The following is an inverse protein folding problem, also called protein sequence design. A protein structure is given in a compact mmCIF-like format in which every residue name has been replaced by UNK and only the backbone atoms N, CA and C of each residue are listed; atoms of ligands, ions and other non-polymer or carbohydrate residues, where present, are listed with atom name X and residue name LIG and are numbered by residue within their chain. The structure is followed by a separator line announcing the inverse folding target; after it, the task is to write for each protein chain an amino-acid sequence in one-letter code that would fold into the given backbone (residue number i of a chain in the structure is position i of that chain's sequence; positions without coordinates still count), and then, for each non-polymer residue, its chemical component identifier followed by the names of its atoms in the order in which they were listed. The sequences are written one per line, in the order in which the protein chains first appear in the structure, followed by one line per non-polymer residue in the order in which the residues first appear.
data_IF_686158647622
#
_entry.id   IF_686158647622
#
_cell.length_a   1.000
_cell.length_b   1.000
_cell.length_c   1.000
_cell.angle_alpha   90.00
_cell.angle_beta   90.00
_cell.angle_gamma   90.00
#
_symmetry.space_group_name_H-M   'P 1'
#
loop_
_entity.id
_entity.type
_entity.pdbx_description
1 polymer ?
#
# COMPACT_ATOMS: atom_id res chain seq x y z
N UNK A 1 6.77 -4.45 -6.18
CA UNK A 1 6.43 -4.99 -5.25
C UNK A 1 6.91 -3.67 -4.13
N UNK A 2 6.07 -3.56 -2.90
CA UNK A 2 6.27 -2.61 -1.90
C UNK A 2 6.99 -3.44 -0.43
N UNK A 3 7.97 -2.71 -0.28
CA UNK A 3 8.35 -3.73 0.86
C UNK A 3 8.21 -2.48 2.31
N UNK A 4 7.61 -3.17 3.01
CA UNK A 4 7.51 -2.26 4.87
C UNK A 4 8.05 -3.35 5.86
N UNK A 5 8.81 -2.63 6.60
CA UNK A 5 8.92 -3.48 8.10
C UNK A 5 8.24 -3.31 8.85
N UNK A 6 7.21 -3.71 9.57
CA UNK A 6 6.73 -4.34 10.38
C UNK A 6 7.02 -4.54 11.51
N UNK A 7 7.18 -3.71 13.00
CA UNK A 7 8.13 -3.93 14.43
C UNK A 7 6.47 -4.67 15.01
N UNK A 8 5.46 -4.47 14.72
CA UNK A 8 4.29 -5.11 15.87
C UNK A 8 3.25 -6.13 14.74
N UNK A 9 2.63 -6.91 15.60
CA UNK A 9 1.62 -7.98 15.10
C UNK A 9 0.40 -6.75 15.22
N UNK A 10 -0.28 -7.39 13.74
CA UNK A 10 -1.65 -6.22 13.82
C UNK A 10 -2.53 -6.82 13.79
N UNK A 11 -3.90 -7.51 14.24
CA UNK A 11 -4.82 -8.46 13.90
C UNK A 11 -5.23 -7.06 12.46
N UNK A 12 -5.42 -5.94 12.60
CA UNK A 12 -6.03 -5.17 11.36
C UNK A 12 -5.25 -4.45 10.91
N UNK A 13 -5.22 -4.77 9.74
CA UNK A 13 -4.08 -3.27 8.68
C UNK A 13 -4.83 -3.65 7.18
N UNK A 14 -4.21 -2.52 6.48
CA UNK A 14 -4.95 -1.91 5.37
C UNK A 14 -3.66 -1.39 4.64
N UNK A 15 -3.41 -1.58 3.37
CA UNK A 15 -2.43 -1.22 2.58
C UNK A 15 -3.15 -0.41 1.58
N UNK A 16 -3.29 0.96 1.21
CA UNK A 16 -3.51 1.62 0.97
C UNK A 16 -2.39 2.45 -0.35
N UNK A 17 -3.20 2.65 -1.68
CA UNK A 17 -2.60 2.99 -2.77
C UNK A 17 -3.27 4.82 -3.25
N UNK A 18 -2.18 5.68 -3.01
CA UNK A 18 -2.98 6.77 -3.31
C UNK A 18 -1.71 7.55 -4.35
N UNK A 19 -2.78 8.52 -5.47
CA UNK A 19 -1.62 8.99 -6.19
C UNK A 19 -0.69 10.67 -5.18
N UNK A 20 -0.09 11.43 -5.97
CA UNK A 20 0.56 12.37 -5.47
C UNK A 20 -1.42 13.57 -5.00
N UNK A 21 -1.90 13.28 -5.45
CA UNK A 21 -2.82 14.93 -4.83
C UNK A 21 -3.94 13.96 -3.94
N UNK A 22 -3.26 13.02 -3.19
CA UNK A 22 -4.21 11.94 -2.34
C UNK A 22 -4.93 11.58 -2.47
N UNK A 23 -5.52 10.83 -3.53
CA UNK A 23 -6.77 10.06 -4.19
C UNK A 23 -6.44 8.88 -3.76
N UNK A 24 -7.18 8.23 -2.77
CA UNK A 24 -7.14 6.68 -3.08
C UNK A 24 -7.29 6.15 -4.50
N UNK A 25 -6.41 5.32 -5.26
CA UNK A 25 -6.57 4.69 -6.14
C UNK A 25 -6.64 2.83 -6.22
N UNK A 26 -6.23 2.59 -4.65
CA UNK A 26 -6.58 1.03 -4.40
C UNK A 26 -6.06 1.08 -3.05
N UNK A 27 -7.02 -0.20 -2.50
CA UNK A 27 -6.73 -0.57 -1.03
C UNK A 27 -7.16 -2.06 -0.95
N UNK A 28 -6.51 -2.56 -0.14
CA UNK A 28 -6.42 -3.95 0.14
C UNK A 28 -6.24 -4.22 1.80
N UNK A 29 -7.28 -5.24 2.38
CA UNK A 29 -6.96 -5.76 3.55
C UNK A 29 -5.44 -6.77 3.90
N UNK A 30 -4.65 -6.83 4.56
CA UNK A 30 -3.44 -7.63 4.30
C UNK A 30 -3.23 -8.28 6.03
N UNK A 31 -4.27 -8.71 6.82
CA UNK A 31 -4.39 -8.40 8.00
C UNK A 31 -4.60 -10.21 7.99
N UNK A 32 -4.13 -10.98 9.06
CA UNK A 32 -3.07 -10.27 10.03
C UNK A 32 -1.88 -10.15 9.93
N UNK A 33 -0.89 -8.89 9.80
CA UNK A 33 0.25 -8.81 9.69
C UNK A 33 1.33 -9.14 10.63
N UNK A 34 2.29 -9.95 10.55
CA UNK A 34 2.98 -10.36 11.35
C UNK A 34 4.27 -9.28 11.48
N UNK A 35 4.82 -9.33 12.71
CA UNK A 35 5.89 -7.92 13.10
C UNK A 35 7.46 -8.90 12.04
N UNK A 36 7.37 -8.05 10.74
CA UNK A 36 8.74 -8.42 10.17
C UNK A 36 9.05 -7.81 8.68
N UNK A 37 9.18 -7.82 7.60
CA UNK A 37 9.66 -6.82 6.47
C UNK A 37 8.60 -7.59 5.92
N UNK A 38 7.11 -7.38 5.59
CA UNK A 38 6.51 -7.65 4.49
C UNK A 38 6.48 -7.19 3.28
N UNK A 39 6.03 -7.27 1.98
CA UNK A 39 6.22 -7.84 0.86
C UNK A 39 4.67 -7.44 -0.12
N UNK A 40 4.32 -6.49 -0.23
CA UNK A 40 3.16 -6.30 -1.25
C UNK A 40 3.09 -6.01 -2.72
N UNK A 41 2.52 -6.70 -3.26
CA UNK A 41 2.79 -6.37 -4.90
C UNK A 41 1.20 -5.72 -5.10
N UNK A 42 1.57 -4.76 -5.96
CA UNK A 42 0.64 -3.95 -6.47
C UNK A 42 0.80 -3.75 -7.89
N UNK A 43 -0.33 -4.38 -9.06
CA UNK A 43 0.20 -4.91 -10.09
C UNK A 43 -0.30 -3.54 -11.41
N UNK A 44 -0.51 -2.14 -10.56
CA UNK A 44 -0.64 -0.98 -11.29
C UNK A 44 -2.41 -0.40 -12.05
N UNK A 45 -3.57 -1.65 -10.70
CA UNK A 45 -4.46 -1.22 -11.61
C UNK A 45 -5.49 -0.73 -10.38
N UNK A 46 -6.41 -0.05 -10.92
CA UNK A 46 -6.99 0.39 -10.15
C UNK A 46 -8.57 0.13 -9.55
N UNK A 47 -9.44 0.30 -8.93
CA UNK A 47 -10.45 -0.43 -8.05
C UNK A 47 -11.51 -0.99 -9.35
N UNK A 48 -11.55 0.15 -10.36
CA UNK A 48 -12.43 -0.40 -11.55
C UNK A 48 -11.53 -1.56 -12.77
N UNK A 49 -10.48 -1.83 -12.39
CA UNK A 49 -9.54 -2.79 -13.01
C UNK A 49 -8.95 -2.06 -13.94
N UNK A 50 -9.43 -0.87 -14.12
CA UNK A 50 -8.62 -0.05 -15.37
C UNK A 50 -7.11 -0.15 -14.79
N UNK A 51 -5.95 -0.08 -16.16
CA UNK A 51 -4.37 0.40 -15.52
C UNK A 51 -4.16 1.80 -15.13
N UNK A 52 -4.02 2.04 -14.39
CA UNK A 52 -2.81 3.19 -13.66
C UNK A 52 -2.14 3.51 -14.12
N UNK A 53 -2.47 5.32 -14.49
CA UNK A 53 -1.07 5.84 -15.21
C UNK A 53 0.36 5.83 -14.32
N UNK A 54 1.23 5.27 -15.61
CA UNK A 54 2.77 5.93 -15.16
C UNK A 54 2.73 6.99 -14.30
N UNK A 55 3.44 6.65 -13.27
CA UNK A 55 3.60 8.25 -12.54
C UNK A 55 4.47 7.36 -10.77
N UNK A 56 3.99 8.66 -10.13
CA UNK A 56 4.64 8.41 -8.51
C UNK A 56 3.32 8.22 -7.88
N UNK A 57 3.66 7.42 -6.92
CA UNK A 57 2.42 6.85 -6.10
C UNK A 57 2.65 6.87 -4.63
N UNK A 58 1.57 6.77 -3.57
CA UNK A 58 2.16 6.48 -2.03
C UNK A 58 1.59 5.65 -1.75
N UNK A 59 2.11 4.44 -1.29
CA UNK A 59 1.63 3.27 -0.54
C UNK A 59 1.81 3.39 1.40
N UNK A 60 0.39 2.93 1.18
CA UNK A 60 0.29 3.92 3.07
C UNK A 60 0.01 2.53 3.65
N UNK A 61 0.37 1.88 4.63
CA UNK A 61 -0.02 0.62 5.45
C UNK A 61 -0.57 1.53 6.65
N UNK A 62 -2.05 1.07 7.05
CA UNK A 62 -2.81 1.14 8.37
C UNK A 62 -2.87 0.45 8.96
N UNK A 63 -2.15 0.26 10.82
CA UNK A 63 -2.01 -1.22 11.39
C UNK A 63 -2.24 -0.30 12.60
N UNK A 64 -3.72 -0.31 13.17
CA UNK A 64 -4.37 0.08 14.52
C UNK A 64 -4.09 1.74 14.12
N UNK A 65 -3.33 2.63 14.94
CA UNK A 65 -3.42 3.67 15.19
C UNK A 65 -1.42 4.17 14.44
N UNK A 66 -1.04 3.22 14.04
CA UNK A 66 -0.04 3.86 12.92
C UNK A 66 -0.42 3.76 11.99
N UNK A 67 0.62 4.84 10.52
CA UNK A 67 0.69 5.33 9.70
C UNK A 67 2.35 4.55 9.40
N UNK A 68 2.10 3.92 8.24
CA UNK A 68 3.54 4.38 7.64
C UNK A 68 3.21 4.58 5.89
N UNK A 69 4.03 5.30 5.66
CA UNK A 69 4.12 5.72 4.26
C UNK A 69 5.02 6.06 3.38
N UNK A 70 4.79 5.14 2.02
CA UNK A 70 6.34 4.87 1.19
C UNK A 70 5.64 5.42 -0.18
N UNK A 71 6.63 6.02 -0.89
CA UNK A 71 6.61 6.61 -1.70
C UNK A 71 7.43 6.02 -3.04
N UNK A 72 6.45 5.40 -3.93
CA UNK A 72 7.05 4.55 -4.83
C UNK A 72 7.07 5.25 -6.40
N UNK A 73 7.89 4.74 -7.64
CA UNK A 73 7.09 4.86 -8.79
C UNK A 73 6.28 3.58 -9.51
N UNK A 74 5.63 4.00 -10.27
CA UNK A 74 4.99 2.87 -11.12
C UNK A 74 5.52 3.19 -12.76
N UNK A 75 6.50 2.10 -13.32
CA UNK A 75 6.87 2.33 -14.49
C UNK A 75 5.72 1.24 -15.37
N UNK A 76 5.40 1.93 -16.59
CA UNK A 76 4.44 0.64 -17.20
C UNK A 76 5.09 0.75 -18.85
#
# INVERSE_FOLDING_TARGET
TIEFRVEQFSPIAYLSITDLMGREVYKMSVQPLAAKTQKFSWHGRLHNGQDAPTGIYLAKLSQGSQLITKKFTLLK
#
